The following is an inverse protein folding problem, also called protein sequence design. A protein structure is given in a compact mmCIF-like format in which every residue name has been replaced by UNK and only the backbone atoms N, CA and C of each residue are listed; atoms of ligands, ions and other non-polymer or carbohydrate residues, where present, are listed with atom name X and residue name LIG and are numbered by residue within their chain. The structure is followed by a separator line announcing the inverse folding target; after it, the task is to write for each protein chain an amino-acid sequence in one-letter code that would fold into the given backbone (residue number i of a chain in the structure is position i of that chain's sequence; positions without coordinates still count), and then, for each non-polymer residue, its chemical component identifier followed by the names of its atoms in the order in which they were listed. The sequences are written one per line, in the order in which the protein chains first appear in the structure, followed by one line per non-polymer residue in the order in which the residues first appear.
data_IF_299850925967
#
_entry.id   IF_299850925967
#
_cell.length_a   1.000
_cell.length_b   1.000
_cell.length_c   1.000
_cell.angle_alpha   90.00
_cell.angle_beta   90.00
_cell.angle_gamma   90.00
#
_symmetry.space_group_name_H-M   'P 1'
#
loop_
_entity.id
_entity.type
_entity.pdbx_description
1 polymer ?
#
# COMPACT_ATOMS: atom_id res chain seq x y z
N UNK A 1 -14.41 -13.35 18.74
CA UNK A 1 -15.43 -12.95 17.35
C UNK A 1 -14.25 -13.22 16.21
N UNK A 2 -14.66 -14.04 15.95
CA UNK A 2 -14.31 -14.39 14.07
C UNK A 2 -13.87 -13.28 13.06
N UNK A 3 -12.20 -12.77 13.11
CA UNK A 3 -12.44 -11.62 11.89
C UNK A 3 -12.28 -12.46 10.46
N UNK A 4 -13.21 -12.45 9.69
CA UNK A 4 -13.19 -12.98 8.45
C UNK A 4 -11.72 -12.33 7.76
N UNK A 5 -10.75 -13.46 7.24
CA UNK A 5 -9.85 -13.16 6.52
C UNK A 5 -10.05 -12.84 4.56
N UNK A 6 -10.80 -13.35 4.70
CA UNK A 6 -11.55 -12.64 2.96
C UNK A 6 -11.14 -11.24 2.79
N UNK A 7 -10.40 -11.27 1.39
CA UNK A 7 -10.75 -9.55 1.12
C UNK A 7 -11.37 -9.18 0.48
N UNK A 8 -11.64 -8.03 0.89
CA UNK A 8 -13.26 -7.18 1.09
C UNK A 8 -13.26 -6.83 0.16
N UNK A 9 -14.41 -7.07 -1.27
CA UNK A 9 -14.47 -7.51 -2.57
C UNK A 9 -15.69 -6.65 -2.65
N UNK A 10 -16.70 -5.62 -1.28
CA UNK A 10 -17.61 -4.67 -1.31
C UNK A 10 -17.12 -3.31 -1.60
N UNK A 11 -15.89 -3.35 -1.68
CA UNK A 11 -15.30 -2.17 -1.96
C UNK A 11 -14.98 -1.91 -3.40
N UNK A 12 -15.34 -1.18 -4.43
CA UNK A 12 -15.52 -1.13 -5.53
C UNK A 12 -13.90 -1.17 -6.52
N UNK A 13 -13.07 -0.45 -5.20
CA UNK A 13 -11.48 -0.28 -6.02
C UNK A 13 -10.62 -1.58 -5.19
N UNK A 14 -11.12 -1.80 -4.92
CA UNK A 14 -10.27 -3.27 -4.55
C UNK A 14 -10.39 -4.62 -5.03
N UNK A 15 -11.50 -4.56 -5.89
CA UNK A 15 -11.45 -5.49 -6.87
C UNK A 15 -10.62 -5.48 -7.71
N UNK A 16 -9.97 -6.63 -7.93
CA UNK A 16 -9.36 -6.95 -9.13
C UNK A 16 -10.01 -6.75 -10.46
N UNK A 17 -9.59 -5.97 -11.25
CA UNK A 17 -10.04 -5.90 -12.83
C UNK A 17 -10.48 -6.81 -13.66
N UNK A 18 -11.31 -7.69 -13.53
CA UNK A 18 -11.45 -8.33 -14.49
C UNK A 18 -12.48 -7.75 -15.70
N UNK A 19 -11.91 -8.03 -16.84
CA UNK A 19 -11.76 -7.36 -18.13
C UNK A 19 -13.14 -8.39 -18.42
N UNK A 20 -14.05 -7.99 -18.57
CA UNK A 20 -15.75 -8.39 -19.09
C UNK A 20 -15.06 -9.02 -20.67
N UNK A 21 -14.75 -10.32 -20.83
CA UNK A 21 -15.24 -10.32 -22.72
C UNK A 21 -16.54 -9.25 -23.19
N UNK A 22 -16.52 -8.71 -23.97
CA UNK A 22 -17.47 -8.34 -24.70
C UNK A 22 -18.93 -9.11 -25.18
N UNK A 23 -19.71 -9.08 -24.71
CA UNK A 23 -20.82 -9.76 -24.77
C UNK A 23 -21.57 -8.84 -25.94
N UNK A 24 -21.66 -9.36 -26.88
CA UNK A 24 -22.55 -8.66 -28.39
C UNK A 24 -24.01 -8.68 -27.71
N UNK A 25 -24.54 -7.30 -28.33
CA UNK A 25 -25.37 -6.72 -28.33
C UNK A 25 -26.66 -7.41 -29.03
N UNK A 26 -27.70 -7.83 -27.86
CA UNK A 26 -29.06 -8.70 -28.80
C UNK A 26 -30.01 -7.74 -28.09
N UNK A 27 -31.20 -7.24 -28.47
CA UNK A 27 -32.08 -6.79 -28.46
C UNK A 27 -33.11 -6.55 -27.81
N UNK A 28 -34.18 -5.96 -27.13
CA UNK A 28 -35.44 -6.29 -26.74
C UNK A 28 -36.91 -6.87 -26.94
N UNK A 29 -37.43 -7.81 -26.78
CA UNK A 29 -38.40 -8.04 -27.30
C UNK A 29 -39.48 -8.02 -25.48
N UNK A 30 -40.26 -7.18 -25.88
CA UNK A 30 -41.49 -7.29 -24.81
C UNK A 30 -42.78 -8.47 -24.83
N UNK A 31 -43.19 -8.54 -23.77
CA UNK A 31 -43.95 -9.38 -23.41
C UNK A 31 -44.81 -9.95 -22.20
N UNK A 32 -45.79 -8.82 -21.78
CA UNK A 32 -46.78 -9.13 -20.92
C UNK A 32 -46.88 -10.23 -19.55
N UNK A 33 -47.77 -9.59 -18.50
CA UNK A 33 -48.11 -10.01 -16.96
C UNK A 33 -48.71 -11.41 -17.01
N UNK A 34 -48.61 -12.23 -16.34
CA UNK A 34 -49.88 -12.13 -15.03
C UNK A 34 -49.18 -12.96 -14.03
N UNK A 35 -50.01 -12.57 -12.48
CA UNK A 35 -50.21 -13.27 -11.32
C UNK A 35 -49.58 -14.36 -10.60
N UNK A 36 -49.45 -14.56 -9.39
CA UNK A 36 -50.08 -15.42 -8.46
C UNK A 36 -49.80 -17.07 -8.43
N UNK A 37 -49.82 -17.42 -7.00
CA UNK A 37 -50.12 -19.01 -6.93
C UNK A 37 -48.71 -19.44 -6.02
N UNK A 38 -49.12 -19.92 -4.49
CA UNK A 38 -47.88 -20.89 -3.79
C UNK A 38 -48.44 -22.41 -3.98
N UNK A 39 -47.29 -22.92 -3.77
CA UNK A 39 -47.13 -24.12 -3.40
C UNK A 39 -45.89 -24.95 -3.21
N UNK A 40 -45.23 -25.14 -1.86
CA UNK A 40 -44.16 -26.25 -1.71
C UNK A 40 -44.86 -27.56 -1.82
N UNK A 41 -44.22 -29.14 -2.28
CA UNK A 41 -43.47 -29.52 -0.97
C UNK A 41 -42.32 -30.26 -1.65
N UNK A 42 -41.81 -30.44 -0.75
CA UNK A 42 -40.85 -31.89 -0.08
C UNK A 42 -39.96 -32.68 -1.74
N UNK A 43 -38.49 -32.87 -0.57
CA UNK A 43 -37.69 -34.25 -0.54
C UNK A 43 -37.15 -34.43 -2.24
N UNK A 44 -35.56 -34.12 -1.82
CA UNK A 44 -34.98 -35.09 -1.96
C UNK A 44 -32.99 -34.81 -1.99
N UNK A 45 -32.48 -35.52 -1.28
CA UNK A 45 -31.09 -35.15 -1.00
C UNK A 45 -30.21 -35.46 -2.41
N UNK A 46 -29.20 -33.66 -2.25
CA UNK A 46 -27.91 -34.84 -2.61
C UNK A 46 -26.80 -34.27 -2.56
N UNK A 47 -25.97 -35.16 -2.25
CA UNK A 47 -24.43 -35.48 -1.84
C UNK A 47 -23.55 -34.18 -2.02
N UNK A 48 -22.98 -33.46 -1.49
CA UNK A 48 -21.67 -32.63 -2.60
C UNK A 48 -20.55 -33.46 -2.22
N UNK A 49 -20.09 -33.83 -3.91
CA UNK A 49 -19.04 -34.13 -4.00
C UNK A 49 -17.55 -33.04 -3.39
N UNK A 50 -16.86 -33.91 -2.82
CA UNK A 50 -15.46 -33.41 -2.44
C UNK A 50 -14.25 -32.87 -3.46
N UNK A 51 -13.82 -32.02 -3.37
CA UNK A 51 -12.66 -31.44 -4.55
C UNK A 51 -11.14 -32.19 -3.52
N UNK A 52 -10.24 -32.40 -4.05
CA UNK A 52 -9.27 -33.31 -3.62
C UNK A 52 -7.85 -32.08 -3.64
N UNK A 53 -7.08 -31.87 -2.46
CA UNK A 53 -5.99 -31.10 -2.20
C UNK A 53 -4.77 -31.82 -3.34
N UNK A 54 -4.04 -30.75 -3.66
CA UNK A 54 -2.73 -30.99 -4.21
C UNK A 54 -1.83 -31.69 -3.09
N UNK A 55 -1.14 -32.53 -2.80
CA UNK A 55 0.11 -32.57 -2.34
C UNK A 55 1.22 -32.65 -2.76
N UNK A 56 2.34 -31.09 -2.55
CA UNK A 56 3.29 -30.86 -3.32
C UNK A 56 4.72 -31.87 -2.48
N UNK A 57 5.31 -32.47 -3.03
CA UNK A 57 6.46 -33.52 -2.86
C UNK A 57 7.56 -33.18 -3.32
N UNK A 58 8.39 -32.42 -2.23
CA UNK A 58 9.88 -31.94 -2.81
C UNK A 58 10.50 -33.16 -3.01
N UNK A 59 11.50 -33.65 -3.96
CA UNK A 59 12.08 -34.60 -4.31
C UNK A 59 13.47 -33.77 -4.27
N UNK A 60 15.00 -34.03 -2.96
CA UNK A 60 16.02 -33.44 -2.88
C UNK A 60 16.69 -34.76 -3.80
N UNK A 61 17.89 -34.24 -4.36
CA UNK A 61 19.23 -35.32 -4.65
C UNK A 61 19.95 -34.69 -4.47
N UNK A 62 20.94 -35.08 -3.82
CA UNK A 62 22.40 -35.08 -3.80
C UNK A 62 23.41 -35.83 -4.34
N UNK A 63 24.52 -35.41 -4.97
CA UNK A 63 25.57 -36.36 -5.83
C UNK A 63 26.48 -35.82 -5.66
N UNK A 64 27.55 -36.46 -4.65
CA UNK A 64 28.80 -36.17 -4.51
C UNK A 64 29.90 -36.98 -5.26
N UNK A 65 31.21 -36.20 -5.59
CA UNK A 65 32.53 -36.44 -5.90
C UNK A 65 32.79 -37.08 -7.22
N UNK A 66 34.18 -36.89 -8.07
CA UNK A 66 35.10 -36.30 -7.12
C UNK A 66 36.41 -35.93 -8.43
N UNK A 67 37.19 -35.16 -7.79
CA UNK A 67 38.99 -35.75 -7.99
C UNK A 67 39.39 -34.89 -9.37
N UNK A 68 40.65 -34.45 -9.00
CA UNK A 68 41.99 -34.47 -9.62
C UNK A 68 42.36 -33.41 -11.12
N UNK A 69 43.76 -32.97 -11.22
CA UNK A 69 44.44 -32.01 -11.70
C UNK A 69 45.61 -32.15 -12.49
N UNK A 70 46.45 -31.17 -12.69
CA UNK A 70 46.46 -30.85 -14.18
C UNK A 70 48.18 -31.36 -14.80
N UNK A 71 48.67 -31.37 -16.11
CA UNK A 71 48.72 -29.92 -16.54
C UNK A 71 48.38 -29.61 -18.34
N UNK A 72 49.35 -28.46 -18.29
CA UNK A 72 50.30 -27.72 -19.66
C UNK A 72 49.18 -27.25 -21.05
N UNK A 73 49.45 -26.03 -21.50
CA UNK A 73 49.89 -24.91 -22.47
C UNK A 73 49.78 -25.68 -23.81
N UNK A 74 49.06 -24.52 -24.48
CA UNK A 74 49.50 -24.05 -25.83
C UNK A 74 48.75 -22.91 -26.09
N UNK A 75 48.84 -21.93 -26.73
CA UNK A 75 49.15 -20.49 -27.67
C UNK A 75 47.57 -20.39 -28.02
N UNK A 76 47.45 -19.20 -28.06
CA UNK A 76 46.56 -19.00 -29.33
C UNK A 76 46.27 -18.56 -30.55
N UNK A 77 44.96 -18.79 -31.29
CA UNK A 77 45.01 -18.16 -32.52
C UNK A 77 44.19 -17.03 -33.08
N UNK A 78 45.24 -15.86 -33.43
CA UNK A 78 44.72 -14.60 -34.27
C UNK A 78 43.49 -15.52 -34.82
N UNK A 79 42.39 -14.28 -35.19
CA UNK A 79 41.89 -14.07 -36.41
C UNK A 79 41.09 -12.62 -36.49
N UNK A 80 41.70 -11.63 -36.78
CA UNK A 80 41.85 -10.59 -37.10
C UNK A 80 40.39 -10.62 -38.19
N UNK A 81 39.20 -9.59 -37.76
CA UNK A 81 37.84 -9.49 -38.57
C UNK A 81 37.85 -8.11 -38.09
N UNK A 82 38.20 -7.02 -38.99
CA UNK A 82 38.25 -5.13 -38.49
C UNK A 82 36.75 -5.21 -38.85
N UNK A 83 36.33 -4.18 -37.64
CA UNK A 83 35.56 -3.18 -38.05
C UNK A 83 36.02 -2.44 -37.43
N UNK A 84 36.63 -1.34 -38.24
CA UNK A 84 37.17 0.04 -38.20
C UNK A 84 36.43 1.05 -37.90
N UNK A 85 35.91 1.11 -37.23
CA UNK A 85 34.96 2.58 -37.14
C UNK A 85 35.70 3.65 -36.51
N UNK A 86 35.97 4.19 -37.61
CA UNK A 86 36.73 5.32 -37.91
C UNK A 86 35.71 6.69 -37.71
N UNK A 87 35.68 7.72 -37.01
CA UNK A 87 35.20 8.28 -37.14
C UNK A 87 34.28 8.83 -35.49
N UNK A 88 34.85 9.97 -34.99
CA UNK A 88 34.51 10.09 -33.39
C UNK A 88 33.13 10.24 -33.44
N UNK A 89 32.17 9.29 -33.04
CA UNK A 89 30.93 9.48 -32.20
C UNK A 89 31.12 10.95 -31.98
N UNK A 90 29.97 11.64 -32.32
CA UNK A 90 29.15 13.02 -31.74
C UNK A 90 28.95 12.66 -30.08
N UNK A 91 29.52 12.94 -29.13
CA UNK A 91 29.01 12.90 -27.29
C UNK A 91 26.99 12.40 -27.68
N UNK A 92 26.71 12.00 -28.00
CA UNK A 92 25.06 11.56 -28.23
C UNK A 92 24.29 12.08 -26.94
N UNK A 93 23.93 13.63 -27.53
CA UNK A 93 23.59 14.33 -26.33
C UNK A 93 22.40 13.07 -25.72
N UNK A 94 22.26 12.50 -24.71
CA UNK A 94 20.98 11.60 -24.49
C UNK A 94 19.67 12.56 -24.85
N UNK A 95 18.98 11.74 -25.45
CA UNK A 95 17.88 11.59 -25.83
C UNK A 95 16.52 12.41 -24.32
N UNK A 96 15.27 12.89 -24.99
CA UNK A 96 14.95 13.54 -23.27
C UNK A 96 14.18 12.12 -22.49
N UNK A 97 14.23 10.91 -23.20
CA UNK A 97 13.79 9.52 -22.31
C UNK A 97 14.88 9.15 -21.69
N UNK A 98 16.07 8.93 -22.00
CA UNK A 98 17.26 8.24 -21.63
C UNK A 98 17.24 9.26 -20.46
N UNK A 99 17.46 10.69 -20.50
CA UNK A 99 17.45 11.88 -19.37
C UNK A 99 16.51 11.64 -18.21
N UNK A 100 15.42 11.34 -18.58
CA UNK A 100 14.23 11.19 -17.58
C UNK A 100 14.35 9.73 -16.56
N UNK A 101 15.12 8.96 -17.13
CA UNK A 101 14.98 7.19 -16.79
C UNK A 101 16.84 8.01 -15.79
N UNK A 102 17.68 8.12 -15.72
CA UNK A 102 18.96 8.64 -15.39
C UNK A 102 18.16 9.63 -14.09
N UNK A 103 17.57 10.21 -14.48
CA UNK A 103 17.04 11.22 -13.00
C UNK A 103 16.24 10.54 -12.45
N UNK A 104 15.45 9.48 -13.20
CA UNK A 104 15.01 8.58 -11.82
C UNK A 104 15.67 7.84 -10.67
N UNK A 105 16.44 7.06 -11.68
CA UNK A 105 17.27 5.98 -11.16
C UNK A 105 18.29 6.85 -10.00
N UNK A 106 18.59 7.89 -10.28
CA UNK A 106 19.54 9.21 -9.34
C UNK A 106 18.51 9.02 -8.01
N UNK A 107 17.22 9.52 -8.30
CA UNK A 107 16.18 10.11 -7.35
C UNK A 107 15.45 8.45 -6.48
N UNK A 108 15.85 7.34 -7.27
CA UNK A 108 15.25 6.27 -6.46
C UNK A 108 16.81 5.81 -5.28
N UNK A 109 17.57 6.04 -5.77
CA UNK A 109 18.83 6.09 -5.16
C UNK A 109 19.09 6.60 -3.68
N UNK A 110 18.83 8.27 -3.95
CA UNK A 110 18.27 8.88 -3.22
C UNK A 110 17.61 8.55 -1.82
N UNK A 111 16.20 7.75 -2.46
CA UNK A 111 15.45 7.34 -1.29
C UNK A 111 15.67 5.76 -0.85
N UNK A 112 16.60 5.15 -1.26
CA UNK A 112 17.29 4.33 -0.88
C UNK A 112 18.13 4.20 -0.04
N UNK A 113 19.15 5.18 -0.07
CA UNK A 113 20.54 5.54 0.57
C UNK A 113 19.50 6.51 1.82
N UNK A 114 18.54 7.47 1.46
CA UNK A 114 17.78 7.37 3.12
C UNK A 114 17.16 6.47 3.92
N UNK A 115 16.79 6.01 3.61
CA UNK A 115 16.19 4.63 4.32
C UNK A 115 17.28 3.61 4.90
N UNK A 116 18.54 3.74 4.04
CA UNK A 116 20.22 2.90 4.61
C UNK A 116 20.51 4.04 5.57
N UNK A 117 20.23 4.90 5.94
CA UNK A 117 20.63 5.81 7.33
C UNK A 117 19.45 5.57 8.50
N UNK A 118 18.28 5.00 8.27
CA UNK A 118 17.41 4.89 9.12
C UNK A 118 17.95 3.82 10.32
N UNK A 119 17.56 3.88 11.95
CA UNK A 119 17.62 2.47 12.93
C UNK A 119 16.68 1.71 12.22
N UNK A 120 17.52 0.01 12.63
CA UNK A 120 16.41 -0.89 11.88
C UNK A 120 15.52 -0.93 12.99
N UNK A 121 13.99 -1.01 12.24
CA UNK A 121 12.37 -1.09 12.82
C UNK A 121 11.96 -2.30 12.30
N UNK A 122 11.23 -2.88 13.14
CA UNK A 122 10.61 -4.33 12.56
C UNK A 122 9.95 -4.02 11.82
N UNK A 123 9.72 -5.01 10.94
CA UNK A 123 8.57 -5.21 9.23
C UNK A 123 7.25 -5.48 10.17
N UNK A 124 6.13 -5.43 9.59
CA UNK A 124 4.84 -5.71 9.76
C UNK A 124 4.61 -7.10 10.21
N UNK A 125 5.57 -8.21 9.74
CA UNK A 125 4.96 -9.49 9.54
C UNK A 125 5.57 -9.97 11.24
N UNK A 126 6.16 -9.04 11.63
CA UNK A 126 7.52 -9.35 13.09
C UNK A 126 6.55 -8.76 14.35
N UNK A 127 5.20 -7.91 13.94
CA UNK A 127 4.66 -7.05 14.94
C UNK A 127 3.09 -7.03 14.96
N UNK A 128 2.64 -7.70 15.87
CA UNK A 128 1.06 -8.04 15.72
C UNK A 128 0.40 -6.86 16.39
N UNK A 129 1.02 -5.97 17.07
CA UNK A 129 0.15 -5.05 17.92
C UNK A 129 1.64 -4.10 18.16
N UNK A 130 0.73 -2.88 18.08
CA UNK A 130 1.66 -1.47 17.77
C UNK A 130 1.29 -0.66 19.43
N UNK A 131 2.54 -0.92 20.75
CA UNK A 131 1.38 -0.44 21.78
C UNK A 131 3.07 0.24 22.34
N UNK A 132 2.94 0.26 24.02
CA UNK A 132 3.88 1.19 24.27
C UNK A 132 5.16 0.63 24.26
N UNK A 133 5.31 -0.77 24.27
CA UNK A 133 6.69 -1.39 23.97
C UNK A 133 7.01 -1.61 22.94
N UNK A 134 6.46 -2.13 21.68
CA UNK A 134 6.42 -1.85 20.12
C UNK A 134 6.23 -1.24 19.28
N UNK A 135 6.51 0.11 20.00
CA UNK A 135 6.35 1.45 19.22
C UNK A 135 6.23 1.73 17.84
N UNK A 136 6.95 0.72 16.69
CA UNK A 136 7.48 1.48 15.39
C UNK A 136 7.39 0.07 14.66
N UNK A 137 7.13 0.07 13.67
CA UNK A 137 7.37 -0.67 12.76
C UNK A 137 7.48 -0.01 11.42
N UNK A 138 8.26 -0.74 10.08
CA UNK A 138 8.55 -0.42 8.81
C UNK A 138 8.02 -0.83 8.15
N UNK A 139 7.25 -0.29 6.82
CA UNK A 139 7.08 -1.22 5.74
C UNK A 139 8.24 -1.41 4.89
N UNK A 140 7.88 -2.85 3.76
CA UNK A 140 9.23 -2.65 2.74
C UNK A 140 8.79 -1.61 1.83
N UNK A 141 9.43 -1.28 0.88
CA UNK A 141 9.73 -0.10 0.37
C UNK A 141 8.10 -0.79 -1.19
N UNK A 142 8.39 -2.46 -1.10
CA UNK A 142 6.83 -2.61 -1.82
C UNK A 142 5.85 -2.87 -1.17
N UNK A 143 5.87 -3.02 0.16
CA UNK A 143 4.95 -2.80 1.31
C UNK A 143 3.95 -1.34 0.50
N UNK A 144 4.93 -0.61 0.89
CA UNK A 144 4.65 0.87 0.67
C UNK A 144 3.97 1.55 -0.61
N UNK A 145 4.23 0.42 -1.80
CA UNK A 145 3.82 1.04 -3.02
C UNK A 145 2.67 0.54 -3.50
N UNK A 146 2.44 -0.92 -3.13
CA UNK A 146 1.09 -1.35 -3.35
C UNK A 146 -0.36 -1.37 -2.60
N UNK A 147 -0.96 -1.72 -3.82
CA UNK A 147 -2.59 -1.41 -2.96
C UNK A 147 -2.77 0.03 -2.29
N UNK A 148 -3.32 -0.44 -1.01
CA UNK A 148 -4.15 0.26 0.20
C UNK A 148 -3.81 -0.03 1.37
N UNK A 149 -3.34 0.80 2.03
CA UNK A 149 -3.44 0.78 3.63
C UNK A 149 -4.57 1.34 4.45
N UNK A 150 -5.05 0.08 4.75
CA UNK A 150 -6.48 0.09 5.43
C UNK A 150 -6.20 0.31 7.23
N UNK A 151 -7.07 1.08 7.49
CA UNK A 151 -7.12 1.72 8.93
C UNK A 151 -8.54 1.60 9.19
N UNK A 152 -8.73 0.85 10.43
CA UNK A 152 -9.85 1.02 10.86
C UNK A 152 -10.24 1.03 12.16
N UNK A 153 -10.88 1.17 12.97
CA UNK A 153 -11.28 1.58 14.04
C UNK A 153 -11.30 2.97 14.33
N UNK A 154 -10.56 4.17 13.44
CA UNK A 154 -9.70 5.55 13.83
C UNK A 154 -11.56 5.65 13.45
N UNK A 155 -11.55 7.14 14.01
CA UNK A 155 -12.59 8.24 13.91
C UNK A 155 -12.35 9.53 13.37
N UNK A 156 -11.08 9.97 13.15
CA UNK A 156 -10.67 11.05 12.38
C UNK A 156 -9.04 10.86 11.73
N UNK A 157 -8.96 11.24 10.54
CA UNK A 157 -7.11 11.13 10.08
C UNK A 157 -7.05 12.45 9.50
N UNK A 158 -5.71 12.97 9.45
CA UNK A 158 -5.36 14.48 9.37
C UNK A 158 -4.01 14.03 9.07
N UNK A 159 -3.93 14.04 7.44
CA UNK A 159 -2.77 13.99 6.66
C UNK A 159 -2.09 15.31 6.45
N UNK A 160 -1.15 15.55 5.80
CA UNK A 160 0.11 16.18 5.30
C UNK A 160 0.36 15.89 4.09
N UNK A 161 0.57 16.63 2.88
CA UNK A 161 1.53 16.42 1.77
C UNK A 161 3.04 16.76 1.92
N UNK A 162 3.64 16.05 0.93
CA UNK A 162 5.35 17.03 0.56
C UNK A 162 4.73 18.65 0.52
N UNK A 163 3.80 18.97 -0.04
CA UNK A 163 3.66 20.13 -0.42
C UNK A 163 3.15 20.84 0.80
N UNK A 164 2.91 20.96 1.87
CA UNK A 164 2.44 21.06 2.76
C UNK A 164 1.12 21.45 3.26
N UNK A 165 0.32 20.39 1.81
CA UNK A 165 -1.01 20.71 2.09
C UNK A 165 -1.36 20.13 3.31
N UNK A 166 -2.46 20.43 4.16
CA UNK A 166 -2.85 19.40 4.78
C UNK A 166 -4.27 19.99 4.96
N UNK A 167 -4.99 18.34 5.32
CA UNK A 167 -6.65 18.02 5.16
C UNK A 167 -6.51 17.27 6.32
N UNK A 168 -7.92 17.16 6.47
CA UNK A 168 -8.63 16.36 7.48
C UNK A 168 -10.14 15.44 7.15
N UNK A 169 -10.35 14.49 7.85
CA UNK A 169 -11.28 14.29 7.75
C UNK A 169 -12.31 13.38 8.89
N UNK A 170 -13.35 13.78 9.09
CA UNK A 170 -13.94 12.19 10.09
C UNK A 170 -14.60 11.13 9.17
N UNK A 171 -15.03 10.15 10.82
CA UNK A 171 -15.54 8.57 10.44
C UNK A 171 -16.94 9.27 9.58
N UNK A 172 -17.69 10.77 10.08
CA UNK A 172 -19.08 11.02 9.90
C UNK A 172 -18.63 11.80 8.58
N UNK A 173 -17.48 11.49 7.84
CA UNK A 173 -17.51 12.36 6.44
C UNK A 173 -16.80 14.43 6.83
N UNK A 174 -17.26 14.90 7.93
CA UNK A 174 -16.73 16.21 7.65
C UNK A 174 -15.16 16.26 7.80
N UNK A 175 -14.82 17.06 6.35
CA UNK A 175 -14.01 17.76 6.15
C UNK A 175 -13.28 18.85 6.63
N UNK A 176 -11.92 19.07 7.38
CA UNK A 176 -11.92 20.28 7.07
C UNK A 176 -9.63 20.40 6.05
N UNK A 177 -9.63 21.87 5.98
CA UNK A 177 -8.42 22.11 5.20
C UNK A 177 -8.04 21.77 3.36
N UNK A 178 -7.75 21.16 2.72
CA UNK A 178 -7.54 20.86 1.69
C UNK A 178 -7.77 19.29 1.06
N UNK A 179 -8.38 18.74 0.47
CA UNK A 179 -8.38 17.40 -0.35
C UNK A 179 -6.76 17.19 -0.70
N UNK A 180 -5.98 16.34 -0.76
CA UNK A 180 -4.90 15.99 -1.63
C UNK A 180 -5.24 14.64 -2.58
N UNK A 181 -5.65 15.09 -3.70
CA UNK A 181 -5.73 13.63 -4.44
C UNK A 181 -4.51 13.63 -5.29
N UNK A 182 -4.35 11.96 -5.61
CA UNK A 182 -3.50 11.66 -6.54
C UNK A 182 -3.59 11.89 -7.88
N UNK A 183 -2.79 11.65 -8.91
CA UNK A 183 -2.88 11.51 -10.07
C UNK A 183 -4.12 10.93 -11.20
N UNK A 184 -4.68 9.96 -10.48
CA UNK A 184 -5.74 9.02 -11.03
C UNK A 184 -7.19 10.04 -10.26
N UNK A 185 -7.04 10.95 -9.54
CA UNK A 185 -8.41 11.85 -9.01
C UNK A 185 -8.83 11.02 -7.75
N UNK A 186 -8.40 10.40 -7.31
CA UNK A 186 -8.84 9.50 -5.83
C UNK A 186 -8.10 10.26 -4.86
N UNK A 187 -8.40 10.39 -3.59
CA UNK A 187 -8.01 10.72 -2.01
C UNK A 187 -6.70 10.21 -2.18
N UNK A 188 -5.76 10.76 -1.66
CA UNK A 188 -4.55 10.24 -1.28
C UNK A 188 -4.85 9.90 0.38
N UNK A 189 -5.21 10.18 1.00
CA UNK A 189 -5.98 9.87 2.46
C UNK A 189 -7.45 10.20 2.41
N UNK A 190 -8.48 9.55 2.80
CA UNK A 190 -9.75 9.77 3.36
C UNK A 190 -10.12 8.39 3.71
N UNK A 191 -11.47 8.84 4.36
CA UNK A 191 -12.43 7.37 4.79
C UNK A 191 -13.49 7.30 3.44
N UNK A 192 -13.30 5.93 3.22
CA UNK A 192 -14.62 4.76 2.30
C UNK A 192 -15.58 4.05 3.24
N UNK A 193 -16.99 4.54 3.48
CA UNK A 193 -17.51 4.16 4.73
C UNK A 193 -16.88 4.41 6.29
N UNK A 194 -16.74 3.55 7.10
CA UNK A 194 -15.67 3.22 8.25
C UNK A 194 -14.55 3.51 8.58
N UNK A 195 -13.74 2.96 7.54
CA UNK A 195 -12.57 2.92 7.20
C UNK A 195 -11.77 3.66 6.44
N UNK A 196 -10.62 4.55 7.23
CA UNK A 196 -9.71 5.53 6.69
C UNK A 196 -8.77 4.30 5.77
N UNK A 197 -7.94 4.79 5.02
CA UNK A 197 -7.41 4.95 3.79
C UNK A 197 -6.09 5.65 3.51
N UNK A 198 -4.73 4.96 2.91
CA UNK A 198 -3.79 5.62 2.47
C UNK A 198 -3.75 5.04 0.69
N UNK A 199 -3.59 5.59 0.00
CA UNK A 199 -3.21 5.20 -1.34
C UNK A 199 -2.01 5.08 -1.78
N UNK A 200 -1.59 3.69 -1.30
CA UNK A 200 0.01 3.82 -1.32
C UNK A 200 0.98 3.80 -2.84
N UNK A 201 -0.02 3.34 -3.52
CA UNK A 201 0.66 3.92 -4.79
C UNK A 201 1.20 5.21 -4.89
N UNK A 202 0.64 6.00 -4.61
CA UNK A 202 0.95 7.77 -4.61
C UNK A 202 1.32 8.20 -3.17
N UNK A 203 2.01 7.32 -2.48
CA UNK A 203 1.84 7.93 -1.12
C UNK A 203 3.85 8.63 -1.01
N UNK A 204 4.32 8.66 -2.21
CA UNK A 204 5.71 9.69 -2.30
C UNK A 204 5.06 11.35 -2.18
N UNK A 205 3.33 11.78 -2.67
CA UNK A 205 2.80 12.78 -2.07
C UNK A 205 2.30 13.12 -0.97
N UNK A 206 2.30 11.93 0.12
CA UNK A 206 2.03 11.99 1.41
C UNK A 206 3.63 12.40 1.92
N UNK A 207 3.69 13.31 3.19
CA UNK A 207 4.54 13.34 4.14
C UNK A 207 4.25 12.98 5.37
N UNK A 208 3.15 12.59 5.67
CA UNK A 208 2.88 12.33 7.37
C UNK A 208 1.46 12.17 7.28
N UNK A 209 0.97 11.63 8.12
CA UNK A 209 -0.66 11.08 8.65
C UNK A 209 -0.50 11.28 10.02
N UNK A 210 -1.73 11.32 10.79
CA UNK A 210 -2.44 10.67 11.93
C UNK A 210 -3.37 10.03 11.78
N UNK A 211 -3.69 8.96 12.59
CA UNK A 211 -5.15 8.38 13.20
C UNK A 211 -5.61 8.44 14.23
N UNK A 212 -6.85 9.12 14.52
CA UNK A 212 -7.37 8.90 15.83
C UNK A 212 -8.53 7.84 16.25
N UNK A 213 -8.61 7.22 17.12
CA UNK A 213 -9.36 6.45 17.45
C UNK A 213 -10.26 6.85 18.76
N UNK A 214 -10.62 7.40 18.82
CA UNK A 214 -12.23 8.26 19.87
C UNK A 214 -13.25 7.10 20.44
N UNK A 215 -13.05 5.55 19.78
CA UNK A 215 -13.83 4.34 20.50
C UNK A 215 -13.53 3.80 21.00
N UNK A 216 -14.17 3.11 21.99
CA UNK A 216 -13.77 2.14 23.20
C UNK A 216 -13.10 0.60 22.14
N UNK A 217 -13.27 0.82 20.61
CA UNK A 217 -12.76 -0.80 20.07
C UNK A 217 -11.52 -0.63 19.70
N UNK A 218 -10.56 -1.48 19.43
CA UNK A 218 -9.36 -1.65 18.75
C UNK A 218 -9.34 -1.00 17.52
N UNK A 219 -8.35 0.12 17.24
CA UNK A 219 -7.52 0.82 16.16
C UNK A 219 -6.70 -0.88 15.53
N UNK A 220 -6.76 -1.18 13.91
CA UNK A 220 -6.52 -2.10 13.05
C UNK A 220 -5.92 -1.07 11.60
N UNK A 221 -4.46 -1.63 11.82
CA UNK A 221 -4.51 -1.19 10.61
C UNK A 221 -3.96 -2.71 9.37
N UNK A 222 -4.30 -2.85 8.21
CA UNK A 222 -4.83 -3.83 7.12
C UNK A 222 -3.54 -3.59 6.01
N UNK A 223 -2.79 -3.98 5.55
CA UNK A 223 -1.92 -3.86 3.77
C UNK A 223 -2.54 -5.10 2.82
N UNK A 224 -3.21 -4.88 1.70
CA UNK A 224 -3.34 -4.96 0.60
C UNK A 224 -3.20 -6.56 0.28
N UNK A 225 -1.83 -6.90 0.91
CA UNK A 225 -1.25 -8.39 1.55
C UNK A 225 -1.72 -9.10 2.13
N UNK A 226 -2.95 -8.90 3.16
CA UNK A 226 -3.58 -9.11 4.27
C UNK A 226 -2.74 -9.19 5.66
N UNK A 227 -1.91 -8.82 5.78
CA UNK A 227 -0.64 -8.60 7.01
C UNK A 227 -1.52 -7.46 7.48
N UNK A 228 -1.76 -7.43 9.13
CA UNK A 228 -2.16 -6.91 9.82
C UNK A 228 -1.44 -6.50 10.85
N UNK A 229 -1.52 -5.22 11.74
CA UNK A 229 -1.12 -4.50 13.16
C UNK A 229 -2.21 -4.04 13.49
N UNK A 230 -2.58 -4.48 15.52
CA UNK A 230 -3.71 -3.41 16.16
C UNK A 230 -3.07 -2.73 16.77
N UNK A 231 -3.22 -1.66 17.07
CA UNK A 231 -3.27 -0.44 18.19
C UNK A 231 -4.52 -1.01 19.37
N UNK A 232 -4.12 -0.65 20.52
CA UNK A 232 -4.62 -0.93 21.91
C UNK A 232 -6.26 -0.17 21.93
N UNK A 233 -6.36 -0.45 22.47
CA UNK A 233 -7.83 0.65 22.79
C UNK A 233 -7.18 1.18 23.80
N UNK A 234 -7.85 2.67 24.41
CA UNK A 234 -8.32 3.31 25.43
C UNK A 234 -7.93 3.10 26.26
N UNK A 235 -6.96 2.58 27.43
CA UNK A 235 -6.65 3.08 28.45
C UNK A 235 -5.86 3.32 29.57
N UNK A 236 -6.54 3.28 30.87
CA UNK A 236 -5.69 4.15 31.84
C UNK A 236 -5.70 5.84 31.55
N UNK A 237 -6.84 6.20 30.75
CA UNK A 237 -6.37 7.79 30.62
C UNK A 237 -5.51 7.92 29.25
N UNK A 238 -5.12 7.08 28.95
CA UNK A 238 -4.05 7.11 27.49
C UNK A 238 -4.92 6.57 26.20
N UNK A 239 -5.03 7.06 25.34
CA UNK A 239 -5.03 6.65 24.22
C UNK A 239 -3.75 6.36 23.28
N UNK A 240 -3.97 5.18 22.21
CA UNK A 240 -2.73 4.73 21.52
C UNK A 240 -3.07 6.16 19.76
N UNK A 241 -2.53 7.14 19.61
CA UNK A 241 -2.66 7.86 18.17
C UNK A 241 -1.78 7.00 17.12
N UNK A 242 -2.13 6.53 15.59
CA UNK A 242 -1.56 5.84 14.84
C UNK A 242 -0.68 7.26 14.21
N UNK A 243 0.55 6.88 13.49
CA UNK A 243 1.37 7.94 13.12
C UNK A 243 1.93 7.37 11.83
N UNK A 244 1.68 7.78 10.85
CA UNK A 244 2.24 7.42 9.56
C UNK A 244 3.34 8.28 9.16
N UNK A 245 4.41 8.25 8.86
CA UNK A 245 5.51 9.04 8.42
C UNK A 245 6.53 8.48 7.08
N UNK A 246 6.45 8.96 5.82
CA UNK A 246 6.94 8.78 4.89
C UNK A 246 8.58 9.25 4.14
N UNK A 247 9.33 8.38 4.59
CA UNK A 247 10.41 8.32 4.92
C UNK A 247 11.36 7.69 3.40
N UNK A 248 11.99 8.42 2.73
CA UNK A 248 12.44 8.00 1.38
C UNK A 248 11.58 7.14 0.33
N UNK A 249 11.09 5.92 0.52
CA UNK A 249 10.22 5.22 -0.19
C UNK A 249 9.09 3.96 0.39
N UNK A 250 9.51 4.03 1.79
CA UNK A 250 8.88 2.87 2.63
C UNK A 250 7.91 4.15 3.79
N UNK A 251 7.00 3.65 4.43
CA UNK A 251 6.10 4.22 5.91
C UNK A 251 6.35 3.68 6.80
N UNK A 252 7.00 4.44 7.63
CA UNK A 252 6.99 4.19 9.18
C UNK A 252 5.94 4.66 9.78
N UNK A 253 5.04 3.54 10.53
CA UNK A 253 3.82 3.65 10.99
C UNK A 253 4.68 3.52 13.17
N UNK A 254 3.91 4.46 13.55
CA UNK A 254 4.19 4.50 14.88
C UNK A 254 3.31 4.70 15.93
N UNK A 255 3.02 4.00 16.78
CA UNK A 255 1.73 4.07 17.56
C UNK A 255 2.45 5.47 18.90
N UNK A 256 1.96 6.02 19.01
CA UNK A 256 2.42 7.60 20.07
C UNK A 256 0.88 7.60 21.27
N UNK A 257 1.34 7.27 22.54
CA UNK A 257 0.55 7.52 23.56
C UNK A 257 -0.01 8.76 23.88
N UNK A 258 -1.23 9.44 24.01
CA UNK A 258 -1.79 10.76 24.43
C UNK A 258 -2.61 10.96 25.61
N UNK A 259 -2.91 11.78 25.87
CA UNK A 259 -3.81 11.71 26.88
C UNK A 259 -5.73 11.16 26.12
N UNK A 260 -6.25 10.55 27.04
CA UNK A 260 -7.50 10.59 26.63
C UNK A 260 -8.46 11.82 26.19
N UNK A 261 -8.41 12.71 27.05
CA UNK A 261 -8.91 13.67 27.21
C UNK A 261 -8.71 14.86 26.46
N UNK A 262 -7.56 14.87 25.42
CA UNK A 262 -7.36 15.75 24.75
C UNK A 262 -7.89 15.84 23.21
N UNK A 263 -8.46 17.09 22.93
CA UNK A 263 -9.45 16.86 21.71
C UNK A 263 -8.46 16.73 20.39
N UNK A 264 -9.28 16.46 19.40
CA UNK A 264 -8.55 16.41 18.15
C UNK A 264 -7.48 17.28 17.53
N UNK A 265 -7.64 18.78 17.77
CA UNK A 265 -7.14 19.95 17.78
C UNK A 265 -6.20 19.92 18.74
N UNK A 266 -5.94 19.25 19.85
CA UNK A 266 -4.31 19.87 20.65
C UNK A 266 -4.25 17.75 19.96
N UNK A 267 -4.31 16.66 19.56
CA UNK A 267 -3.28 16.18 19.73
C UNK A 267 -2.54 16.56 17.60
N UNK A 268 -3.25 17.41 17.09
CA UNK A 268 -2.59 17.80 15.96
C UNK A 268 -1.76 18.97 16.61
N UNK A 269 -1.97 19.79 17.14
CA UNK A 269 -0.64 20.74 17.51
C UNK A 269 0.30 19.92 18.13
N UNK A 270 0.61 18.87 19.14
CA UNK A 270 0.90 18.11 19.91
C UNK A 270 2.21 17.62 18.29
N UNK A 271 1.69 17.52 17.25
CA UNK A 271 2.76 16.84 16.28
C UNK A 271 2.71 17.59 15.31
N UNK A 272 2.72 19.43 15.62
CA UNK A 272 2.62 20.17 14.96
C UNK A 272 2.64 20.23 13.30
N UNK A 273 0.94 19.66 13.20
CA UNK A 273 0.04 19.77 12.49
C UNK A 273 -0.57 21.21 12.17
N UNK A 274 -0.91 22.21 11.25
CA UNK A 274 -1.35 23.53 10.78
C UNK A 274 -2.37 23.38 9.65
N UNK A 275 -3.77 23.94 10.03
CA UNK A 275 -4.37 23.48 8.73
C UNK A 275 -4.20 24.11 8.05
N UNK A 276 -4.30 24.16 6.47
CA UNK A 276 -4.28 25.07 5.42
C UNK A 276 -5.62 24.73 5.11
N UNK A 277 -6.08 26.32 4.94
CA UNK A 277 -7.30 26.95 4.43
C UNK A 277 -7.73 27.19 3.22
N UNK A 278 -6.43 26.85 2.22
CA UNK A 278 -6.09 26.60 0.62
C UNK A 278 -5.37 26.24 0.33
N UNK A 279 -4.93 25.07 -0.43
CA UNK A 279 -4.22 24.39 -0.80
C UNK A 279 -3.37 25.57 -2.04
N UNK A 280 -1.90 26.08 -2.05
CA UNK A 280 -1.37 27.07 -2.64
C UNK A 280 -1.87 26.50 -4.07
N UNK A 281 -2.52 27.47 -4.82
CA UNK A 281 -2.25 27.28 -6.49
C UNK A 281 -0.78 27.18 -6.93
N UNK A 282 -0.83 26.17 -7.51
CA UNK A 282 0.67 25.44 -8.30
C UNK A 282 1.57 26.98 -8.76
N UNK A 283 2.18 27.51 -8.23
CA UNK A 283 3.27 28.75 -8.72
C UNK A 283 4.14 28.36 -9.15
N UNK A 284 4.24 27.02 -9.38
CA UNK A 284 6.20 26.93 -10.34
C UNK A 284 5.27 26.44 -11.37
N UNK A 285 5.49 26.65 -12.65
CA UNK A 285 4.82 26.57 -13.90
C UNK A 285 6.05 25.47 -14.45
N UNK A 286 5.84 24.88 -15.29
CA UNK A 286 6.34 23.86 -16.33
C UNK A 286 8.02 24.51 -16.60
#
# INVERSE_FOLDING_TARGET
MNVSSSPRTDITFLRRRIKAASAQASAPTAGAAISQGANAPLLAPAVPVAPAAPSLTLRSTPQAAAHAAPPAQATPPQRSAGLVLGGGAPASSMGPRAKKLVAQREKARHEDHEVALLFPAPAIEDVYELNLVDRALRLSPLQSSVGTLLVSGSTAVVWESVRRVVGAQTADGHKAGSPVETSGNRELVGYVGSDALITLRHVRELRRAIFINRSSSAMGVRLFSGDTVALPPAAEGTQMVLLVHRIGNVLELRAEPVPLDWQDVAIWQEFDFSMTHRAPSSAYGR
#
